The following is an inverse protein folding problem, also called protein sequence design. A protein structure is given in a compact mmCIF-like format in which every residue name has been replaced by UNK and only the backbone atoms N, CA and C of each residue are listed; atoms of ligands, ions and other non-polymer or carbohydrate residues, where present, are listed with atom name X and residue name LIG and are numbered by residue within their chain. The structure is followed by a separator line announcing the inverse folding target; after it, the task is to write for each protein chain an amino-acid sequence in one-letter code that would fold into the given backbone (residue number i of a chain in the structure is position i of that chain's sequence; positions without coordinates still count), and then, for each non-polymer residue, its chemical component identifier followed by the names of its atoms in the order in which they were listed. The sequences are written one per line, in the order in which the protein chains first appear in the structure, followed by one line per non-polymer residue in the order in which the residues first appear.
data_IF_452364232254
#
_entry.id   IF_452364232254
#
_cell.length_a   1.000
_cell.length_b   1.000
_cell.length_c   1.000
_cell.angle_alpha   90.00
_cell.angle_beta   90.00
_cell.angle_gamma   90.00
#
_symmetry.space_group_name_H-M   'P 1'
#
loop_
_entity.id
_entity.type
_entity.pdbx_description
1 polymer ?
#
# COMPACT_ATOMS: atom_id res chain seq x y z
N UNK A 1 -1.81 1.31 -14.82
CA UNK A 1 -2.24 0.42 -13.60
C UNK A 1 -2.37 1.62 -12.23
N UNK A 2 -3.52 2.19 -12.21
CA UNK A 2 -3.84 2.67 -11.43
C UNK A 2 -4.26 2.90 -9.75
N UNK A 3 -3.71 1.64 -9.74
CA UNK A 3 -3.45 1.10 -8.15
C UNK A 3 -3.70 -0.26 -8.24
N UNK A 4 -3.07 -0.99 -6.29
CA UNK A 4 -3.35 -2.76 -6.60
C UNK A 4 -3.80 -2.44 -4.82
N UNK A 5 -5.50 -3.44 -5.10
CA UNK A 5 -6.26 -3.19 -4.11
C UNK A 5 -5.99 -5.18 -3.63
N UNK A 6 -5.66 -5.29 -2.44
CA UNK A 6 -5.34 -6.45 -2.15
C UNK A 6 -5.53 -6.64 -1.03
N UNK A 7 -5.77 -7.69 -0.21
CA UNK A 7 -6.30 -7.77 1.33
C UNK A 7 -6.63 -9.41 1.60
N UNK A 8 -6.28 -10.12 2.27
CA UNK A 8 -6.40 -11.59 2.22
C UNK A 8 -7.94 -11.77 3.16
N UNK A 9 -7.47 -10.60 4.32
CA UNK A 9 -8.86 -10.50 5.08
C UNK A 9 -9.97 -10.15 4.96
N UNK A 10 -10.08 -9.66 3.77
CA UNK A 10 -11.35 -8.79 3.17
C UNK A 10 -12.11 -8.96 1.99
N UNK A 11 -11.10 -10.38 1.32
CA UNK A 11 -11.90 -10.71 0.04
C UNK A 11 -12.84 -10.93 0.12
N UNK A 12 -13.86 -10.06 -0.13
CA UNK A 12 -15.20 -10.34 -0.23
C UNK A 12 -15.74 -11.67 -1.40
N UNK A 13 -16.76 -12.20 -1.05
CA UNK A 13 -17.03 -13.37 -1.99
C UNK A 13 -17.11 -12.93 -3.82
N UNK A 14 -16.65 -13.55 -4.82
CA UNK A 14 -16.13 -13.78 -5.98
C UNK A 14 -17.77 -13.77 -6.57
N UNK A 15 -18.36 -12.35 -6.85
CA UNK A 15 -19.51 -12.60 -7.96
C UNK A 15 -18.86 -12.14 -9.29
N UNK A 16 -18.57 -13.39 -10.14
CA UNK A 16 -18.22 -14.09 -11.52
C UNK A 16 -19.11 -14.82 -11.96
N UNK A 17 -18.99 -15.19 -13.39
CA UNK A 17 -19.52 -16.41 -14.06
C UNK A 17 -18.33 -17.58 -13.53
N UNK A 18 -19.33 -18.74 -13.63
CA UNK A 18 -18.76 -19.80 -12.83
C UNK A 18 -17.60 -20.22 -14.01
N UNK A 19 -17.33 -20.20 -15.39
CA UNK A 19 -16.18 -20.58 -16.06
C UNK A 19 -14.55 -19.91 -15.63
N UNK A 20 -15.09 -18.14 -15.18
CA UNK A 20 -14.20 -17.71 -14.24
C UNK A 20 -14.04 -17.39 -12.92
N UNK A 21 -14.65 -18.42 -12.15
CA UNK A 21 -14.08 -18.81 -10.70
C UNK A 21 -13.00 -19.66 -10.77
N UNK A 22 -12.50 -20.76 -11.00
CA UNK A 22 -11.66 -21.26 -10.89
C UNK A 22 -10.05 -20.46 -11.43
N UNK A 23 -10.44 -20.14 -12.71
CA UNK A 23 -9.38 -19.26 -12.96
C UNK A 23 -8.63 -18.07 -12.59
N UNK A 24 -9.80 -17.08 -11.37
CA UNK A 24 -9.53 -15.95 -10.87
C UNK A 24 -9.04 -16.51 -9.12
N UNK A 25 -9.41 -17.73 -9.25
CA UNK A 25 -8.55 -18.00 -7.80
C UNK A 25 -7.20 -18.83 -8.13
N UNK A 26 -6.66 -19.22 -9.01
CA UNK A 26 -5.26 -19.60 -9.50
C UNK A 26 -4.72 -18.14 -9.92
N UNK A 27 -5.13 -17.29 -10.38
CA UNK A 27 -4.78 -15.41 -10.47
C UNK A 27 -4.34 -15.09 -9.20
N UNK A 28 -5.38 -14.73 -8.10
CA UNK A 28 -5.26 -14.83 -6.84
C UNK A 28 -4.21 -15.29 -6.34
N UNK A 29 -4.17 -16.78 -6.23
CA UNK A 29 -3.11 -17.35 -5.65
C UNK A 29 -1.73 -17.04 -6.05
N UNK A 30 -1.66 -16.98 -7.85
CA UNK A 30 -0.10 -16.65 -7.88
C UNK A 30 -0.30 -15.36 -7.87
N UNK A 31 -1.18 -14.20 -7.16
CA UNK A 31 -0.53 -12.79 -7.02
C UNK A 31 0.05 -12.98 -5.61
N UNK A 32 -1.18 -13.65 -4.74
CA UNK A 32 -0.35 -14.20 -3.05
C UNK A 32 0.98 -14.39 -2.90
N UNK A 33 1.37 -14.93 -4.00
CA UNK A 33 2.98 -15.80 -4.28
C UNK A 33 4.03 -14.31 -4.20
N UNK A 34 3.41 -13.95 -5.16
CA UNK A 34 4.17 -12.54 -5.84
C UNK A 34 4.61 -11.58 -4.35
N UNK A 35 3.69 -11.15 -4.05
CA UNK A 35 3.37 -10.25 -3.28
C UNK A 35 3.98 -10.70 -1.38
N UNK A 36 3.84 -12.25 -1.06
CA UNK A 36 4.86 -12.51 -0.07
C UNK A 36 6.62 -13.04 -0.59
N UNK A 37 6.52 -13.01 -1.63
CA UNK A 37 8.10 -13.34 -1.99
C UNK A 37 9.03 -12.43 -1.26
N UNK A 38 9.82 -13.15 -0.76
CA UNK A 38 11.18 -13.03 0.31
C UNK A 38 12.14 -11.78 -0.96
N UNK A 39 12.22 -11.88 -1.99
CA UNK A 39 12.68 -11.14 -3.65
C UNK A 39 11.89 -9.83 -3.16
N UNK A 40 10.91 -9.67 -3.03
CA UNK A 40 10.27 -8.31 -3.17
C UNK A 40 9.49 -7.88 -2.01
N UNK A 41 10.37 -8.35 -0.76
CA UNK A 41 9.75 -7.96 0.71
C UNK A 41 10.68 -6.71 1.47
N UNK A 42 10.46 -5.90 1.55
CA UNK A 42 11.90 -5.05 2.27
C UNK A 42 11.08 -4.58 3.60
N UNK A 43 11.77 -5.63 4.43
CA UNK A 43 11.54 -5.30 6.53
C UNK A 43 12.48 -3.82 6.84
N UNK A 44 11.67 -3.34 7.16
CA UNK A 44 12.19 -1.99 8.40
C UNK A 44 12.33 -2.66 9.94
N UNK A 45 12.94 -2.17 10.97
CA UNK A 45 12.12 -2.02 12.28
C UNK A 45 11.89 -0.93 12.18
N UNK A 46 10.59 -0.31 13.02
CA UNK A 46 10.24 0.65 13.78
C UNK A 46 10.56 1.01 14.89
N UNK A 47 11.84 2.03 15.36
CA UNK A 47 11.82 2.40 16.89
C UNK A 47 10.50 3.41 17.58
N UNK A 48 10.40 3.56 18.68
CA UNK A 48 9.45 4.82 18.99
C UNK A 48 10.19 5.96 18.64
N UNK A 49 9.15 7.05 17.64
CA UNK A 49 9.09 8.06 17.29
C UNK A 49 9.81 7.96 15.59
N UNK A 50 9.87 6.80 15.29
CA UNK A 50 9.71 6.46 14.02
C UNK A 50 8.11 6.82 13.09
N UNK A 51 8.47 7.35 11.64
CA UNK A 51 7.42 7.89 11.39
C UNK A 51 7.89 6.47 9.61
N UNK A 52 6.91 5.40 9.04
CA UNK A 52 7.09 5.32 8.30
C UNK A 52 5.65 5.65 7.00
N UNK A 53 6.07 6.29 5.84
CA UNK A 53 4.51 6.66 5.22
C UNK A 53 4.91 5.88 3.73
N UNK A 54 4.15 5.67 3.08
CA UNK A 54 3.84 4.85 1.60
C UNK A 54 2.97 5.40 0.84
N UNK A 55 2.73 4.94 -0.13
CA UNK A 55 1.46 5.49 -1.00
C UNK A 55 0.68 4.03 -0.53
N UNK A 56 -0.38 3.78 -0.27
CA UNK A 56 -1.10 2.68 0.40
C UNK A 56 -2.14 2.01 -0.98
N UNK A 57 -1.83 3.29 -2.12
CA UNK A 57 -2.60 2.37 -3.43
C UNK A 57 -1.03 1.86 -4.30
N UNK A 58 -0.28 1.53 -3.92
CA UNK A 58 1.07 0.79 -4.61
C UNK A 58 1.33 -0.02 -3.78
N UNK A 59 1.73 -0.01 -2.70
CA UNK A 59 2.95 -0.72 -1.45
C UNK A 59 2.06 -1.65 -0.67
N UNK A 60 1.93 -2.95 -1.07
CA UNK A 60 1.41 -3.74 0.28
C UNK A 60 2.34 -3.68 1.76
N UNK A 61 1.14 -3.60 3.06
CA UNK A 61 2.54 -3.75 4.04
C UNK A 61 1.83 -4.58 4.87
N UNK A 62 2.69 -4.91 6.15
CA UNK A 62 2.50 -6.36 6.78
C UNK A 62 3.17 -5.98 7.95
N UNK A 63 3.51 -6.83 8.99
CA UNK A 63 4.26 -7.33 9.60
C UNK A 63 4.68 -8.67 9.95
N UNK A 64 5.71 -9.10 10.72
CA UNK A 64 5.95 -10.15 11.12
C UNK A 64 5.54 -10.59 12.44
N UNK A 65 5.82 -11.77 13.04
CA UNK A 65 4.89 -12.29 14.45
C UNK A 65 5.62 -11.48 15.11
N UNK A 66 5.01 -11.12 16.51
CA UNK A 66 5.64 -11.02 17.47
C UNK A 66 5.21 -11.56 19.06
N UNK A 67 6.32 -11.64 20.11
CA UNK A 67 5.48 -11.98 21.25
C UNK A 67 4.81 -10.74 22.05
N UNK A 68 3.47 -11.36 22.30
CA UNK A 68 3.01 -10.03 23.26
C UNK A 68 2.98 -9.73 24.40
N UNK A 69 3.67 -10.71 24.90
CA UNK A 69 4.02 -10.84 26.36
C UNK A 69 5.60 -9.92 26.13
N UNK A 70 6.21 -9.48 25.66
CA UNK A 70 7.84 -9.38 25.63
C UNK A 70 8.05 -7.65 25.68
N UNK A 71 6.43 -6.64 25.70
CA UNK A 71 6.45 -5.80 26.00
C UNK A 71 5.13 -4.89 25.37
N UNK A 72 5.26 -3.53 25.28
CA UNK A 72 4.27 -2.65 25.21
C UNK A 72 4.36 -2.47 23.92
N UNK A 73 3.49 -2.51 22.97
CA UNK A 73 3.75 -2.08 21.12
C UNK A 73 2.27 -1.65 20.88
N UNK A 74 2.53 0.04 20.90
CA UNK A 74 1.78 1.31 20.27
C UNK A 74 1.67 1.77 19.22
N UNK A 75 1.42 1.67 17.93
CA UNK A 75 1.43 2.27 16.39
C UNK A 75 0.28 3.02 16.54
N UNK A 76 0.53 3.99 16.21
CA UNK A 76 -0.67 5.17 15.13
C UNK A 76 -0.97 5.40 13.83
N UNK A 77 -1.80 5.10 13.58
CA UNK A 77 -1.65 5.58 12.09
C UNK A 77 -2.57 6.56 12.17
N UNK A 78 -2.64 7.41 10.53
CA UNK A 78 -3.52 8.29 10.13
C UNK A 78 -3.44 8.18 8.35
N UNK A 79 -4.41 8.69 7.62
CA UNK A 79 -4.25 8.23 6.23
C UNK A 79 -4.68 9.98 6.11
N UNK A 80 -3.78 10.34 4.72
CA UNK A 80 -4.04 11.62 4.16
C UNK A 80 -4.35 11.40 2.71
N UNK A 81 -5.07 12.08 1.97
CA UNK A 81 -6.03 11.82 0.94
C UNK A 81 -4.27 12.23 -0.37
N UNK A 82 -4.29 11.09 -1.48
CA UNK A 82 -3.39 11.33 -2.35
C UNK A 82 -3.31 12.65 -3.17
N UNK A 83 -4.59 13.11 -3.43
CA UNK A 83 -4.71 14.43 -3.80
C UNK A 83 -4.14 15.96 -2.85
N UNK A 84 -4.14 15.47 -1.75
CA UNK A 84 -4.01 16.75 -0.91
C UNK A 84 -2.31 16.38 -0.42
N UNK A 85 -1.46 15.42 -0.34
CA UNK A 85 -0.54 15.53 -0.17
C UNK A 85 0.34 15.83 -1.74
N UNK A 86 0.01 15.34 -2.56
CA UNK A 86 0.56 16.55 -3.92
C UNK A 86 0.26 17.23 -4.21
N UNK A 87 -1.05 18.18 -4.08
CA UNK A 87 -0.98 19.88 -3.95
C UNK A 87 0.14 20.24 -3.03
N UNK A 88 0.10 19.61 -1.64
CA UNK A 88 1.40 20.17 -0.83
C UNK A 88 2.97 20.09 -1.10
N UNK A 89 2.85 18.58 -1.96
CA UNK A 89 4.41 18.58 -2.67
C UNK A 89 4.26 19.67 -3.41
N UNK A 90 3.89 19.95 -4.98
CA UNK A 90 3.74 20.79 -5.91
C UNK A 90 3.58 22.31 -5.57
N UNK A 91 3.37 22.63 -3.96
CA UNK A 91 3.26 23.72 -3.68
C UNK A 91 4.51 24.10 -3.10
N UNK A 92 4.98 23.28 -2.16
CA UNK A 92 6.67 23.08 -1.63
C UNK A 92 7.93 23.33 -2.79
N UNK A 93 6.95 22.39 -3.10
CA UNK A 93 8.18 21.89 -5.34
C UNK A 93 8.41 23.32 -5.70
N UNK A 94 7.47 24.62 -6.14
CA UNK A 94 7.66 25.28 -6.69
C UNK A 94 7.58 26.44 -6.01
N UNK A 95 7.96 26.58 -4.01
CA UNK A 95 8.35 27.56 -3.53
C UNK A 95 9.96 27.37 -3.27
N UNK A 96 10.70 25.92 -4.48
CA UNK A 96 11.79 25.56 -4.08
C UNK A 96 12.57 25.50 -5.54
N UNK A 97 11.70 26.29 -6.58
CA UNK A 97 12.09 25.82 -7.72
C UNK A 97 12.57 24.43 -8.24
N UNK A 98 11.70 23.43 -7.73
CA UNK A 98 11.86 22.29 -7.86
C UNK A 98 11.18 21.33 -9.11
N UNK A 99 11.48 20.52 -9.87
CA UNK A 99 10.84 20.03 -11.20
C UNK A 99 9.97 19.62 -10.80
N UNK A 100 9.05 18.87 -9.77
CA UNK A 100 8.09 18.45 -9.00
C UNK A 100 6.84 19.40 -9.15
N UNK A 101 7.26 20.71 -9.29
CA UNK A 101 5.79 21.30 -9.23
C UNK A 101 5.37 21.04 -10.35
N UNK A 102 5.87 20.54 -11.65
CA UNK A 102 4.64 20.17 -12.84
C UNK A 102 4.26 18.53 -12.83
N UNK A 103 4.63 17.61 -11.79
CA UNK A 103 4.20 16.13 -11.33
C UNK A 103 2.69 16.63 -11.92
N UNK A 104 2.50 15.71 -12.71
CA UNK A 104 1.00 14.88 -12.90
C UNK A 104 0.72 13.95 -12.32
N UNK A 105 0.03 13.83 -11.47
CA UNK A 105 -0.61 12.60 -10.58
C UNK A 105 -1.03 11.70 -11.75
N UNK A 106 -0.95 10.26 -11.87
CA UNK A 106 -1.74 9.34 -12.61
C UNK A 106 -3.05 8.81 -11.32
N UNK A 107 -4.20 8.86 -12.68
CA UNK A 107 -5.21 8.27 -11.65
C UNK A 107 -4.95 7.16 -10.25
N UNK A 108 -6.02 7.16 -9.77
CA UNK A 108 -5.62 6.48 -8.30
C UNK A 108 -6.48 5.62 -8.20
N UNK A 109 -6.50 4.19 -7.29
CA UNK A 109 -7.09 2.67 -7.42
C UNK A 109 -8.51 3.24 -7.40
N UNK A 110 -8.77 4.35 -7.15
CA UNK A 110 -10.27 4.62 -6.75
C UNK A 110 -11.44 5.95 -8.47
N UNK A 111 -10.16 5.74 -9.04
CA UNK A 111 -10.29 7.08 -10.34
C UNK A 111 -9.46 8.34 -10.22
#
# INVERSE_FOLDING_TARGET
MEGIRFTDRTIPPQDLPEELMEPTYKAIKAFWNVVNSEALTFACLMAPGDLHLFDNQRVLHGRTAFDPTAGVRHLQQCSVNRDEFHNTLRTLAARFNHSAQSLTMAGGALG
#
